data_IF_838701704927
#
_entry.id   IF_838701704927
#
_cell.length_a   1.000
_cell.length_b   1.000
_cell.length_c   1.000
_cell.angle_alpha   90.00
_cell.angle_beta   90.00
_cell.angle_gamma   90.00
#
_symmetry.space_group_name_H-M   'P 1'
#
loop_
_entity.id
_entity.type
_entity.pdbx_description
1 polymer ?
#
# COMPACT_ATOMS: atom_id res chain seq x y z
N UNK A 1 -8.11 1.69 -7.81
CA UNK A 1 -7.90 0.50 -8.95
C UNK A 1 -8.61 -0.42 -8.26
N UNK A 2 -9.78 -0.79 -9.34
CA UNK A 2 -10.58 -1.43 -8.72
C UNK A 2 -11.41 -2.85 -9.28
N UNK A 3 -11.78 -3.82 -8.35
CA UNK A 3 -12.29 -4.69 -9.16
C UNK A 3 -13.59 -4.98 -8.09
N UNK A 4 -14.38 -5.64 -9.27
CA UNK A 4 -15.46 -6.53 -8.63
C UNK A 4 -15.22 -7.72 -8.78
N UNK A 5 -16.12 -8.75 -8.71
CA UNK A 5 -16.13 -10.13 -8.93
C UNK A 5 -15.96 -11.36 -7.56
N UNK A 6 -16.50 -12.57 -8.28
CA UNK A 6 -17.00 -13.89 -7.11
C UNK A 6 -15.09 -13.79 -6.38
N UNK A 7 -14.31 -13.91 -7.36
CA UNK A 7 -12.88 -14.04 -6.96
C UNK A 7 -12.52 -13.33 -7.62
N UNK A 8 -10.85 -12.42 -7.15
CA UNK A 8 -9.88 -11.53 -7.91
C UNK A 8 -8.62 -11.36 -7.37
N UNK A 9 -7.55 -11.06 -8.26
CA UNK A 9 -6.38 -10.19 -7.83
C UNK A 9 -6.01 -9.01 -8.27
N UNK A 10 -5.96 -8.32 -7.51
CA UNK A 10 -5.38 -6.99 -8.10
C UNK A 10 -3.40 -6.85 -7.65
N UNK A 11 -3.00 -6.66 -8.93
CA UNK A 11 -1.61 -6.31 -8.23
C UNK A 11 -1.15 -4.57 -8.65
N UNK A 12 -0.84 -4.01 -8.14
CA UNK A 12 0.09 -2.71 -8.33
C UNK A 12 1.83 -2.79 -7.96
N UNK A 13 2.87 -2.12 -9.03
CA UNK A 13 3.71 -1.99 -8.31
C UNK A 13 4.23 -0.45 -9.22
N UNK A 14 4.75 0.75 -8.78
CA UNK A 14 4.72 1.79 -8.90
C UNK A 14 5.94 2.62 -8.13
N UNK A 15 6.87 2.88 -9.17
CA UNK A 15 8.48 3.41 -8.71
C UNK A 15 8.86 4.80 -9.05
N UNK A 16 9.17 5.58 -8.27
CA UNK A 16 9.58 6.86 -8.76
C UNK A 16 11.09 7.19 -7.90
N UNK A 17 11.74 8.36 -9.65
CA UNK A 17 12.96 8.72 -9.05
C UNK A 17 12.80 10.05 -9.69
N UNK A 18 13.33 11.02 -8.54
CA UNK A 18 13.77 12.41 -9.19
C UNK A 18 13.92 12.99 -7.86
N UNK A 19 14.20 14.25 -7.68
CA UNK A 19 14.49 15.13 -7.14
C UNK A 19 13.87 15.68 -6.35
N UNK A 20 12.14 15.81 -5.92
CA UNK A 20 11.03 15.24 -5.60
C UNK A 20 10.13 14.07 -5.91
N UNK A 21 9.37 14.28 -5.16
CA UNK A 21 8.89 12.90 -5.62
C UNK A 21 7.20 13.07 -4.64
N UNK A 22 6.15 12.88 -5.34
CA UNK A 22 4.81 12.31 -4.48
C UNK A 22 4.33 11.23 -5.44
N UNK A 23 3.90 9.70 -4.69
CA UNK A 23 3.46 8.37 -4.90
C UNK A 23 2.21 8.70 -4.46
N UNK A 24 0.90 8.34 -5.20
CA UNK A 24 -0.29 8.41 -4.07
C UNK A 24 -0.75 6.84 -5.15
N UNK A 25 -0.87 5.70 -4.22
CA UNK A 25 -1.95 4.62 -4.53
C UNK A 25 -3.21 4.20 -3.75
N UNK A 26 -4.33 3.99 -4.28
CA UNK A 26 -5.79 3.29 -3.71
C UNK A 26 -5.63 2.42 -5.14
N UNK A 27 -6.03 1.44 -3.81
CA UNK A 27 -6.86 -0.05 -4.59
C UNK A 27 -7.91 -0.54 -3.72
N UNK A 28 -9.11 -0.74 -4.56
CA UNK A 28 -10.31 -1.36 -3.67
C UNK A 28 -10.39 -2.71 -4.55
N UNK A 29 -10.64 -3.70 -3.54
CA UNK A 29 -11.52 -5.44 -4.18
C UNK A 29 -12.80 -5.35 -3.61
N UNK A 30 -13.67 -5.87 -4.54
CA UNK A 30 -14.55 -6.44 -4.00
C UNK A 30 -15.48 -7.98 -4.58
N UNK A 31 -15.32 -8.72 -3.14
CA UNK A 31 -15.78 -9.79 -3.77
C UNK A 31 -15.70 -10.96 -2.45
N UNK A 32 -16.22 -12.30 -2.62
CA UNK A 32 -16.26 -13.74 -1.72
C UNK A 32 -14.43 -13.67 -1.55
N UNK A 33 -13.63 -13.98 -2.57
CA UNK A 33 -12.82 -14.40 -2.41
C UNK A 33 -11.75 -13.25 -2.60
N UNK A 34 -10.46 -12.77 -2.00
CA UNK A 34 -9.79 -11.93 -2.79
C UNK A 34 -8.19 -11.70 -2.53
N UNK A 35 -7.50 -11.41 -3.30
CA UNK A 35 -6.15 -11.26 -3.34
C UNK A 35 -5.61 -9.51 -3.60
N UNK A 36 -5.28 -8.68 -3.39
CA UNK A 36 -4.74 -7.29 -3.13
C UNK A 36 -3.06 -7.07 -2.73
N UNK A 37 -2.13 -6.65 -3.52
CA UNK A 37 -0.92 -7.19 -3.42
C UNK A 37 -0.19 -5.29 -4.08
N UNK A 38 0.38 -4.91 -3.50
CA UNK A 38 0.95 -3.41 -3.89
C UNK A 38 2.17 -3.40 -3.56
N UNK A 39 3.31 -3.01 -4.12
CA UNK A 39 4.43 -2.59 -4.04
C UNK A 39 5.10 -1.07 -4.87
N UNK A 40 5.38 0.14 -3.98
CA UNK A 40 6.02 1.12 -4.17
C UNK A 40 7.35 1.87 -3.84
N UNK A 41 7.68 2.03 -4.60
CA UNK A 41 9.72 2.35 -4.42
C UNK A 41 9.48 3.62 -4.78
N UNK A 42 10.34 4.36 -4.07
CA UNK A 42 10.22 6.16 -4.06
C UNK A 42 12.22 6.40 -3.62
N UNK A 43 13.11 6.89 -4.82
CA UNK A 43 14.02 7.19 -4.62
C UNK A 43 14.16 8.85 -5.10
N UNK A 44 15.03 9.33 -4.18
CA UNK A 44 15.22 11.23 -4.09
C UNK A 44 15.78 11.66 -2.88
N UNK A 45 16.35 12.85 -3.17
CA UNK A 45 16.14 13.91 -1.82
C UNK A 45 15.08 14.13 -0.78
N UNK A 46 13.99 14.30 -1.62
CA UNK A 46 13.32 14.33 -0.38
C UNK A 46 11.66 13.74 -1.21
N UNK A 47 11.09 13.70 -0.23
CA UNK A 47 9.31 12.77 -1.00
C UNK A 47 8.39 12.14 -0.07
N UNK A 48 7.19 11.46 -0.46
CA UNK A 48 5.75 11.92 -0.06
C UNK A 48 5.05 10.41 -0.72
N UNK A 49 5.16 9.30 0.09
CA UNK A 49 4.52 8.33 -0.32
C UNK A 49 3.42 7.95 0.14
N UNK A 50 2.26 7.91 -0.67
CA UNK A 50 1.02 7.65 0.34
C UNK A 50 0.34 6.32 -0.59
N UNK A 51 -0.27 5.73 0.38
CA UNK A 51 -1.46 4.52 0.18
C UNK A 51 -2.55 4.13 0.80
N UNK A 52 -3.27 3.76 -0.18
CA UNK A 52 -4.80 3.39 0.41
C UNK A 52 -5.17 2.09 -0.35
N UNK A 53 -5.65 0.80 0.63
CA UNK A 53 -5.87 -0.22 -0.28
C UNK A 53 -7.22 -1.18 0.79
N UNK A 54 -8.15 -1.17 -0.15
CA UNK A 54 -9.07 -1.74 0.32
C UNK A 54 -9.52 -3.19 0.48
N UNK A 55 -10.06 -4.17 1.34
CA UNK A 55 -10.90 -5.51 0.76
C UNK A 55 -12.20 -5.45 1.45
N UNK A 56 -12.80 -6.19 0.34
CA UNK A 56 -14.62 -5.62 0.85
C UNK A 56 -14.81 -7.54 0.72
N UNK A 57 -14.56 -8.51 1.35
CA UNK A 57 -15.08 -9.96 1.18
C UNK A 57 -14.91 -10.53 2.75
N UNK A 58 -16.12 -11.97 2.45
CA UNK A 58 -15.70 -12.80 3.65
C UNK A 58 -14.21 -13.59 3.47
N UNK A 59 -13.50 -13.90 3.02
CA UNK A 59 -12.52 -14.51 2.81
C UNK A 59 -11.12 -13.15 2.04
N UNK A 60 -10.25 -13.19 2.10
CA UNK A 60 -9.09 -12.09 1.65
C UNK A 60 -7.63 -11.68 2.11
N UNK A 61 -6.68 -11.52 1.63
CA UNK A 61 -5.66 -10.99 2.05
C UNK A 61 -5.19 -10.15 1.43
N UNK A 62 -4.50 -8.81 1.86
CA UNK A 62 -3.99 -7.79 1.70
C UNK A 62 -2.43 -7.74 2.08
N UNK A 63 -1.77 -7.19 1.11
CA UNK A 63 -0.28 -7.77 1.35
C UNK A 63 0.31 -6.31 0.34
N UNK A 64 0.83 -5.55 1.38
CA UNK A 64 1.85 -4.08 0.96
C UNK A 64 3.05 -4.10 1.27
N UNK A 65 4.11 -3.86 0.04
CA UNK A 65 5.12 -3.65 0.52
C UNK A 65 5.38 -2.20 -0.10
N UNK A 66 6.74 -1.54 0.71
CA UNK A 66 6.95 0.31 0.36
C UNK A 66 8.36 0.74 0.80
N UNK A 67 9.05 0.89 -0.03
CA UNK A 67 10.26 1.58 0.39
C UNK A 67 10.06 2.69 -0.19
N UNK A 68 11.03 3.76 1.04
CA UNK A 68 11.29 4.95 0.84
C UNK A 68 12.89 5.23 1.09
N UNK A 69 13.66 5.40 -0.31
CA UNK A 69 15.10 6.00 0.03
C UNK A 69 15.05 7.40 -0.23
N UNK A 70 15.22 8.28 0.67
CA UNK A 70 15.16 9.36 0.91
C UNK A 70 15.71 10.16 1.73
N UNK A 71 16.70 10.79 1.54
CA UNK A 71 16.91 12.71 3.16
C UNK A 71 16.12 12.60 4.25
N UNK A 72 15.09 13.35 3.48
CA UNK A 72 13.38 13.43 4.34
C UNK A 72 12.27 13.29 3.01
N UNK A 73 11.62 12.57 3.96
CA UNK A 73 10.63 11.60 3.54
C UNK A 73 9.29 11.88 4.16
N UNK A 74 8.32 11.19 4.12
CA UNK A 74 6.77 11.07 4.93
C UNK A 74 6.14 9.74 3.83
N UNK A 75 6.04 8.60 4.50
CA UNK A 75 5.28 7.97 4.27
C UNK A 75 3.92 7.67 5.20
N UNK A 76 2.58 7.51 4.53
CA UNK A 76 1.29 7.00 5.33
C UNK A 76 1.14 6.28 4.47
N UNK A 77 0.63 4.91 5.10
CA UNK A 77 0.40 3.72 4.49
C UNK A 77 -1.04 3.46 5.47
N UNK A 78 -2.73 3.17 4.85
CA UNK A 78 -3.69 2.81 5.21
C UNK A 78 -3.86 1.43 4.49
N UNK A 79 -4.54 0.30 5.22
CA UNK A 79 -5.59 -0.36 4.85
C UNK A 79 -6.20 -1.43 5.83
N UNK A 80 -7.14 -1.60 4.93
CA UNK A 80 -8.02 -1.93 5.64
C UNK A 80 -8.73 -3.21 5.07
N UNK A 81 -9.17 -4.24 5.93
CA UNK A 81 -10.12 -5.79 5.53
C UNK A 81 -11.48 -5.72 6.14
N UNK A 82 -12.64 -5.66 4.86
CA UNK A 82 -13.62 -6.12 5.84
C UNK A 82 -14.00 -7.53 5.47
N UNK A 83 -13.87 -8.08 6.76
CA UNK A 83 -14.54 -9.48 6.68
C UNK A 83 -14.09 -10.59 7.63
N UNK A 84 -14.46 -11.35 8.05
CA UNK A 84 -14.69 -12.75 8.81
C UNK A 84 -13.37 -13.33 8.84
N UNK A 85 -12.81 -13.40 7.62
CA UNK A 85 -11.46 -14.45 7.07
C UNK A 85 -10.48 -14.06 6.74
N UNK A 86 -10.30 -12.73 7.15
CA UNK A 86 -8.67 -11.86 6.28
C UNK A 86 -7.55 -12.20 6.54
N UNK A 87 -6.29 -11.84 6.15
CA UNK A 87 -5.10 -11.81 6.55
C UNK A 87 -4.76 -10.24 5.92
N UNK A 88 -4.13 -9.07 6.86
CA UNK A 88 -3.30 -8.33 6.14
C UNK A 88 -2.00 -8.25 6.66
N UNK A 89 -1.17 -8.13 5.50
CA UNK A 89 0.59 -7.66 6.00
C UNK A 89 0.72 -6.93 5.23
N UNK A 90 1.75 -5.92 5.72
CA UNK A 90 2.56 -4.91 5.45
C UNK A 90 4.36 -4.88 5.66
N UNK A 91 4.68 -4.44 4.59
CA UNK A 91 6.39 -4.06 5.14
C UNK A 91 6.56 -2.87 4.84
N UNK A 92 7.27 -1.80 5.20
CA UNK A 92 7.38 -0.36 5.20
C UNK A 92 8.66 -0.17 5.48
N UNK A 93 9.77 0.34 4.48
CA UNK A 93 10.84 0.78 5.04
C UNK A 93 11.09 2.46 4.75
N UNK A 94 11.88 2.77 5.41
CA UNK A 94 11.94 4.44 4.97
C UNK A 94 13.66 4.72 5.48
N UNK A 95 14.55 5.01 4.47
CA UNK A 95 16.09 5.25 4.24
C UNK A 95 16.42 6.11 4.82
N UNK A 96 16.27 7.10 5.47
CA UNK A 96 17.02 8.38 5.54
C UNK A 96 17.17 9.16 7.12
N UNK A 97 17.95 10.25 7.36
CA UNK A 97 18.31 10.83 8.74
C UNK A 97 17.18 11.12 9.14
N UNK A 98 15.80 11.62 8.42
CA UNK A 98 14.32 12.64 8.48
C UNK A 98 13.64 12.17 7.68
N UNK A 99 13.11 11.17 8.14
CA UNK A 99 11.93 10.53 7.79
C UNK A 99 10.41 10.48 9.03
N UNK A 100 9.67 10.53 8.67
CA UNK A 100 8.00 10.31 9.61
C UNK A 100 7.42 9.10 8.17
N UNK A 101 6.55 7.75 9.37
CA UNK A 101 6.50 7.05 8.81
C UNK A 101 5.12 6.73 10.24
N UNK A 102 3.31 6.83 9.20
CA UNK A 102 2.66 6.23 9.95
C UNK A 102 2.13 5.17 9.05
N UNK A 103 1.92 4.17 9.79
CA UNK A 103 0.80 3.56 8.96
C UNK A 103 -0.60 2.61 10.14
N UNK A 104 -1.67 2.25 9.56
CA UNK A 104 -3.17 1.86 10.00
C UNK A 104 -3.14 1.15 9.46
N UNK A 105 -3.22 0.11 9.86
CA UNK A 105 -4.31 -1.18 9.72
C UNK A 105 -5.56 -1.87 10.58
N UNK A 106 -6.60 -2.08 9.81
CA UNK A 106 -7.82 -2.23 10.50
C UNK A 106 -8.24 -3.65 9.66
N UNK A 107 -8.93 -4.86 10.69
CA UNK A 107 -9.59 -5.98 10.04
C UNK A 107 -11.00 -6.11 11.18
#
# INVERSE_FOLDING_TARGET
MDQYGPEGRLLSEIDQYGPEGRLLSEMDQYGPEGRLLSEMDQYGPEGRLLSEMDQYGPEGRLLFEMDQYEPEGRVLSEMDQYGPEGRLLSEIDQYGPEGRLLSEMDQ
#
